data_IF_647721118777
#
_entry.id   IF_647721118777
#
_cell.length_a   1.000
_cell.length_b   1.000
_cell.length_c   1.000
_cell.angle_alpha   90.00
_cell.angle_beta   90.00
_cell.angle_gamma   90.00
#
_symmetry.space_group_name_H-M   'P 1'
#
loop_
_entity.id
_entity.type
_entity.pdbx_description
1 polymer ?
#
# COMPACT_ATOMS: atom_id res chain seq x y z
N UNK A 1 -15.78 -3.60 -28.22
CA UNK A 1 -15.04 -4.73 -26.83
C UNK A 1 -13.73 -4.15 -26.39
N UNK A 2 -13.55 -3.18 -25.32
CA UNK A 2 -14.53 -2.15 -24.71
C UNK A 2 -13.77 -1.06 -23.86
N UNK A 3 -14.13 0.04 -23.94
CA UNK A 3 -13.54 1.38 -22.76
C UNK A 3 -13.21 0.75 -21.77
N UNK A 4 -14.15 -0.39 -21.18
CA UNK A 4 -13.98 -0.82 -19.48
C UNK A 4 -13.28 -1.50 -19.32
N UNK A 5 -12.62 -2.00 -20.73
CA UNK A 5 -11.70 -3.01 -19.72
C UNK A 5 -10.84 -3.07 -19.36
N UNK A 6 -9.99 -1.71 -18.95
CA UNK A 6 -9.14 -1.11 -17.85
C UNK A 6 -9.73 -0.67 -16.66
N UNK A 7 -11.28 -0.78 -16.59
CA UNK A 7 -11.98 -0.59 -15.34
C UNK A 7 -11.81 -1.50 -14.54
N UNK A 8 -12.23 -2.79 -15.48
CA UNK A 8 -12.48 -4.19 -15.71
C UNK A 8 -11.46 -4.96 -14.71
N UNK A 9 -10.20 -4.67 -15.31
CA UNK A 9 -8.73 -5.03 -14.81
C UNK A 9 -8.66 -4.75 -13.62
N UNK A 10 -8.61 -3.29 -13.32
CA UNK A 10 -8.90 -2.48 -11.63
C UNK A 10 -9.70 -2.91 -10.72
N UNK A 11 -10.93 -3.18 -11.43
CA UNK A 11 -12.07 -3.94 -10.64
C UNK A 11 -12.05 -5.16 -10.16
N UNK A 12 -11.12 -5.82 -10.95
CA UNK A 12 -10.73 -7.46 -10.62
C UNK A 12 -9.33 -7.15 -9.85
N UNK A 13 -8.46 -6.50 -9.70
CA UNK A 13 -7.41 -6.17 -8.91
C UNK A 13 -8.12 -6.36 -7.32
N UNK A 14 -9.28 -5.38 -6.95
CA UNK A 14 -9.99 -5.04 -5.93
C UNK A 14 -10.67 -6.12 -5.67
N UNK A 15 -11.31 -6.45 -6.34
CA UNK A 15 -11.80 -7.86 -5.77
C UNK A 15 -11.20 -9.48 -5.50
N UNK A 16 -10.31 -9.00 -6.09
CA UNK A 16 -9.31 -10.21 -6.04
C UNK A 16 -8.58 -9.84 -4.53
N UNK A 17 -8.28 -8.51 -4.44
CA UNK A 17 -7.54 -8.07 -2.84
C UNK A 17 -8.05 -7.53 -1.59
N UNK A 18 -9.98 -7.48 -1.51
CA UNK A 18 -10.42 -7.51 -0.80
C UNK A 18 -10.81 -8.48 0.16
N UNK A 19 -11.36 -9.96 -0.46
CA UNK A 19 -11.28 -11.00 0.55
C UNK A 19 -10.02 -11.13 1.55
N UNK A 20 -9.07 -10.55 1.10
CA UNK A 20 -7.78 -10.62 2.26
C UNK A 20 -7.71 -9.90 3.12
N UNK A 21 -8.37 -8.76 2.82
CA UNK A 21 -8.38 -7.66 4.24
C UNK A 21 -9.41 -8.06 5.32
N UNK A 22 -10.83 -8.50 4.38
CA UNK A 22 -11.73 -9.58 5.39
C UNK A 22 -11.25 -10.89 6.25
N UNK A 23 -10.33 -11.66 5.24
CA UNK A 23 -10.50 -13.25 5.73
C UNK A 23 -9.21 -12.68 6.95
N UNK A 24 -8.54 -12.11 6.48
CA UNK A 24 -6.68 -11.82 7.33
C UNK A 24 -7.33 -10.85 8.20
N UNK A 25 -8.37 -9.43 8.17
CA UNK A 25 -8.21 -8.74 9.05
C UNK A 25 -7.65 -8.03 9.36
N UNK A 26 -6.81 -7.29 8.26
CA UNK A 26 -5.69 -6.71 8.09
C UNK A 26 -5.58 -5.30 8.26
N UNK A 27 -7.19 -4.51 8.55
CA UNK A 27 -7.45 -3.29 8.78
C UNK A 27 -6.28 -1.84 7.82
N UNK A 28 -6.33 -2.57 6.75
CA UNK A 28 -5.81 -1.31 5.61
C UNK A 28 -6.88 -0.59 5.73
N UNK A 29 -7.81 -0.56 5.44
CA UNK A 29 -8.63 0.98 5.02
C UNK A 29 -9.17 1.40 6.26
N UNK A 30 -9.12 0.91 7.15
CA UNK A 30 -9.33 1.19 8.80
C UNK A 30 -7.94 2.48 9.29
N UNK A 31 -7.05 2.38 8.39
CA UNK A 31 -6.12 3.32 8.42
C UNK A 31 -5.50 4.50 7.08
N UNK A 32 -6.77 5.12 7.04
CA UNK A 32 -6.42 6.15 5.47
C UNK A 32 -5.88 6.47 5.55
N UNK A 33 -5.28 7.43 6.52
CA UNK A 33 -3.92 8.71 6.86
C UNK A 33 -3.04 7.53 6.37
N UNK A 34 -2.28 6.40 6.87
CA UNK A 34 -1.76 5.41 6.47
C UNK A 34 -1.19 5.45 4.98
N UNK A 35 -2.40 4.64 4.81
CA UNK A 35 -2.87 4.22 3.01
C UNK A 35 -2.03 5.29 2.31
N UNK A 36 -2.85 6.60 2.58
CA UNK A 36 -2.47 7.75 1.38
C UNK A 36 -0.57 8.19 1.77
N UNK A 37 -0.66 8.29 3.23
CA UNK A 37 0.95 8.75 3.26
C UNK A 37 1.92 7.93 2.58
N UNK A 38 1.62 6.65 2.13
CA UNK A 38 2.08 5.27 1.75
C UNK A 38 1.63 5.45 -0.08
N UNK A 39 0.91 5.93 -0.49
CA UNK A 39 0.26 6.37 -1.72
C UNK A 39 0.96 7.77 -2.35
N UNK A 40 0.69 8.66 -1.46
CA UNK A 40 1.13 10.37 -1.73
C UNK A 40 2.35 10.46 -2.84
N UNK A 41 3.32 9.83 -2.20
CA UNK A 41 4.42 10.25 -3.05
C UNK A 41 4.80 9.66 -4.44
N UNK A 42 3.98 8.42 -4.23
CA UNK A 42 4.29 7.51 -5.57
C UNK A 42 2.99 8.42 -6.79
N UNK A 43 1.77 8.37 -5.96
CA UNK A 43 0.87 9.53 -6.96
C UNK A 43 1.53 10.68 -7.29
N UNK A 44 1.73 11.55 -6.56
CA UNK A 44 2.59 12.81 -6.90
C UNK A 44 4.03 12.93 -8.00
N UNK A 45 4.76 11.92 -7.68
CA UNK A 45 6.07 11.63 -9.06
C UNK A 45 5.51 11.21 -10.62
N UNK A 46 4.33 9.84 -10.03
CA UNK A 46 4.25 9.41 -11.57
C UNK A 46 2.99 10.29 -12.67
N UNK A 47 2.31 11.39 -11.49
CA UNK A 47 1.57 11.76 -11.84
C UNK A 47 2.10 13.24 -13.18
N UNK A 48 3.14 13.43 -11.96
CA UNK A 48 3.81 14.99 -12.46
C UNK A 48 4.89 14.39 -13.55
N UNK A 49 5.31 12.85 -13.82
CA UNK A 49 5.81 12.67 -14.81
C UNK A 49 5.55 12.44 -16.11
N UNK A 50 4.05 11.66 -16.24
CA UNK A 50 3.05 11.56 -17.08
C UNK A 50 2.50 13.17 -18.06
N UNK A 51 2.36 13.87 -16.62
CA UNK A 51 1.74 15.45 -16.82
C UNK A 51 3.49 16.12 -18.05
N UNK A 52 4.41 15.67 -17.79
CA UNK A 52 5.62 16.31 -18.43
C UNK A 52 5.68 15.69 -19.55
N UNK A 53 5.56 14.21 -19.71
CA UNK A 53 5.63 13.50 -21.00
C UNK A 53 4.97 13.58 -22.22
N UNK A 54 3.46 14.21 -21.52
CA UNK A 54 2.46 14.79 -22.55
C UNK A 54 2.68 15.81 -23.00
N UNK A 55 2.71 16.95 -22.38
CA UNK A 55 3.69 18.13 -22.55
C UNK A 55 4.73 18.45 -23.19
N UNK A 56 5.53 17.31 -23.21
CA UNK A 56 6.60 17.25 -24.57
C UNK A 56 6.37 16.40 -25.60
N UNK A 57 4.93 16.10 -25.74
CA UNK A 57 4.82 15.17 -26.98
C UNK A 57 5.49 13.72 -27.15
N UNK A 58 6.04 13.60 -25.89
CA UNK A 58 6.90 12.33 -25.67
C UNK A 58 5.88 11.14 -25.58
N UNK A 59 4.60 10.96 -25.30
CA UNK A 59 3.69 10.22 -25.24
C UNK A 59 1.91 11.09 -25.52
N UNK A 60 1.04 9.70 -26.03
CA UNK A 60 0.02 10.65 -26.21
C UNK A 60 -1.29 9.58 -25.80
N UNK A 61 -2.24 9.16 -25.09
CA UNK A 61 -3.11 8.42 -24.67
C UNK A 61 -4.12 8.43 -25.36
N UNK A 62 -4.96 6.81 -26.79
CA UNK A 62 -5.66 7.06 -27.36
C UNK A 62 -6.96 7.45 -26.52
N UNK A 63 -7.78 7.81 -27.04
CA UNK A 63 -9.16 7.97 -26.09
C UNK A 63 -9.83 6.68 -26.22
N UNK A 64 -10.13 5.92 -27.61
CA UNK A 64 -10.82 4.61 -27.72
C UNK A 64 -10.35 3.10 -27.12
N UNK A 65 -8.95 3.82 -25.92
CA UNK A 65 -9.00 2.88 -24.99
C UNK A 65 -9.38 2.90 -23.84
N UNK A 66 -9.20 4.16 -23.32
CA UNK A 66 -9.95 5.33 -22.04
C UNK A 66 -11.18 5.19 -21.99
N UNK A 67 -12.34 5.54 -20.59
CA UNK A 67 -13.15 6.03 -20.39
C UNK A 67 -13.31 7.13 -20.94
N UNK A 68 -12.92 8.20 -21.36
CA UNK A 68 -13.15 9.37 -22.29
C UNK A 68 -12.99 10.04 -21.55
N UNK A 69 -12.71 10.52 -20.11
CA UNK A 69 -12.60 11.31 -19.26
C UNK A 69 -10.87 11.70 -19.00
N UNK A 70 -10.60 12.83 -19.17
CA UNK A 70 -9.19 13.31 -19.26
C UNK A 70 -9.47 14.71 -18.45
N UNK A 71 -8.12 14.34 -17.69
CA UNK A 71 -7.59 15.68 -16.56
C UNK A 71 -7.19 16.57 -16.96
N UNK A 72 -7.16 17.98 -16.91
CA UNK A 72 -6.38 18.59 -16.82
C UNK A 72 -4.78 18.52 -17.06
N UNK A 73 -4.56 18.66 -19.06
CA UNK A 73 -3.30 18.38 -18.86
C UNK A 73 -2.66 17.42 -19.87
N UNK A 74 -4.43 16.62 -19.98
CA UNK A 74 -4.35 15.56 -21.07
C UNK A 74 -4.26 14.15 -20.57
N UNK A 75 -4.07 13.91 -18.86
CA UNK A 75 -4.12 12.72 -18.50
C UNK A 75 -5.74 12.56 -18.73
N UNK A 76 -5.64 10.86 -18.65
CA UNK A 76 -7.08 9.97 -18.49
C UNK A 76 -6.98 9.70 -16.80
N UNK A 77 -8.46 9.81 -16.52
CA UNK A 77 -8.91 9.52 -15.34
C UNK A 77 -8.37 7.97 -14.84
N UNK A 78 -8.33 6.96 -16.14
CA UNK A 78 -7.99 5.42 -15.71
C UNK A 78 -6.34 5.44 -15.55
N UNK A 79 -5.44 6.49 -15.75
CA UNK A 79 -4.30 6.15 -15.49
C UNK A 79 -4.09 6.79 -13.76
N UNK A 80 -4.60 8.06 -13.54
CA UNK A 80 -4.88 8.23 -11.68
C UNK A 80 -5.60 7.17 -10.89
N UNK A 81 -6.72 6.33 -11.76
CA UNK A 81 -7.35 5.12 -11.31
C UNK A 81 -5.70 4.02 -11.12
N UNK A 82 -4.92 3.93 -11.96
CA UNK A 82 -4.32 3.01 -11.71
C UNK A 82 -2.94 3.36 -11.16
N UNK A 83 -2.59 4.65 -10.71
CA UNK A 83 -1.55 4.94 -9.62
C UNK A 83 -1.86 4.77 -8.05
N UNK A 84 -3.27 4.80 -7.98
CA UNK A 84 -3.81 4.79 -6.53
C UNK A 84 -4.07 2.96 -6.22
N UNK A 85 -4.90 2.59 -7.18
CA UNK A 85 -5.65 1.02 -7.10
C UNK A 85 -3.77 -0.07 -7.12
N UNK A 86 -3.29 0.29 -8.20
CA UNK A 86 -1.79 -0.98 -8.16
C UNK A 86 -1.02 -0.92 -6.53
N UNK A 87 -0.55 0.39 -6.05
CA UNK A 87 -0.28 0.49 -4.84
C UNK A 87 -1.67 0.10 -3.76
N UNK A 88 -2.58 0.20 -3.59
CA UNK A 88 -3.50 -0.30 -2.74
C UNK A 88 -3.60 -1.86 -2.83
N UNK A 89 -3.85 -2.42 -4.14
CA UNK A 89 -3.50 -3.87 -3.89
C UNK A 89 -1.87 -4.72 -3.38
N UNK A 90 -0.82 -3.76 -4.00
CA UNK A 90 0.25 -4.35 -3.76
C UNK A 90 0.70 -4.15 -1.77
N UNK A 91 -0.36 -2.85 -1.20
CA UNK A 91 -0.12 -3.01 0.15
C UNK A 91 -0.90 -3.97 0.86
N UNK A 92 -2.42 -4.08 0.54
CA UNK A 92 -3.08 -5.15 0.73
C UNK A 92 -2.85 -6.72 0.72
N UNK A 93 -1.58 -7.30 -0.85
CA UNK A 93 -1.04 -8.33 -0.12
C UNK A 93 0.13 -8.45 0.32
N UNK A 94 0.73 -7.40 0.55
CA UNK A 94 1.65 -7.65 1.57
C UNK A 94 1.46 -7.80 2.65
N UNK A 95 0.52 -7.23 3.61
CA UNK A 95 -0.03 -6.88 4.49
C UNK A 95 -0.59 -8.46 5.10
N UNK A 96 -1.05 -8.86 3.76
CA UNK A 96 -1.79 -10.32 3.59
C UNK A 96 -0.85 -11.73 4.05
N UNK A 97 0.59 -11.42 3.21
CA UNK A 97 1.41 -12.19 3.60
C UNK A 97 2.13 -11.76 4.53
N UNK A 98 2.11 -10.93 5.59
CA UNK A 98 2.70 -10.64 6.85
C UNK A 98 1.71 -11.32 7.77
N UNK A 99 0.69 -11.32 7.51
CA UNK A 99 -0.60 -12.03 8.81
C UNK A 99 -0.01 -13.60 8.65
N UNK A 100 0.03 -14.14 7.07
CA UNK A 100 0.28 -15.56 7.33
C UNK A 100 1.85 -16.07 7.73
N UNK A 101 2.56 -15.10 7.42
CA UNK A 101 4.44 -15.63 7.74
C UNK A 101 4.71 -15.58 9.03
N UNK A 102 4.25 -14.10 9.60
CA UNK A 102 4.53 -13.22 11.04
C UNK A 102 6.03 -12.64 10.31
N UNK A 103 6.14 -11.67 9.23
CA UNK A 103 7.52 -11.97 8.68
C UNK A 103 7.40 -10.28 9.62
N UNK A 104 8.49 -10.13 10.14
CA UNK A 104 8.54 -8.46 10.74
C UNK A 104 9.30 -7.45 9.63
N UNK A 105 8.23 -6.56 9.51
CA UNK A 105 8.72 -5.44 8.69
C UNK A 105 8.35 -4.35 9.76
N UNK A 106 10.03 -3.83 9.45
CA UNK A 106 10.52 -2.22 9.87
C UNK A 106 9.94 -2.13 11.13
N UNK A 107 8.95 -1.61 11.24
CA UNK A 107 8.35 -0.75 12.75
C UNK A 107 8.00 -1.63 14.06
N UNK A 108 7.80 -2.78 13.79
CA UNK A 108 7.94 -3.40 14.68
C UNK A 108 8.90 -3.52 15.88
N UNK A 109 9.21 -2.92 16.74
CA UNK A 109 9.84 -2.53 17.61
C UNK A 109 9.91 -3.93 18.46
N UNK A 110 11.31 -4.20 18.49
CA UNK A 110 11.48 -4.88 19.28
C UNK A 110 11.33 -5.56 20.53
N UNK A 111 10.23 -6.24 21.44
CA UNK A 111 9.45 -5.71 22.22
C UNK A 111 10.63 -5.88 23.53
N UNK A 112 11.77 -5.55 23.20
CA UNK A 112 12.82 -5.24 24.91
C UNK A 112 12.58 -3.69 24.71
N UNK A 113 11.85 -3.06 25.00
CA UNK A 113 12.15 -1.79 26.10
C UNK A 113 13.64 -1.93 27.05
N UNK A 114 14.46 -0.69 26.52
CA UNK A 114 15.57 -1.11 27.30
C UNK A 114 15.69 -0.39 28.68
N UNK A 115 14.63 -1.24 29.49
CA UNK A 115 14.42 -1.02 30.75
C UNK A 115 14.34 -2.43 31.73
N UNK A 116 14.62 -3.59 31.42
CA UNK A 116 14.85 -4.89 32.08
C UNK A 116 16.52 -5.42 32.14
N UNK A 117 17.33 -4.62 32.23
CA UNK A 117 18.51 -5.32 32.57
C UNK A 117 18.75 -3.98 33.63
N UNK A 118 18.69 -5.22 35.03
CA UNK A 118 19.17 -4.62 36.36
C UNK A 118 18.21 -4.75 37.54
N UNK A 119 18.03 -6.05 37.78
CA UNK A 119 17.68 -5.89 39.44
C UNK A 119 18.46 -7.60 39.83
N UNK A 120 19.49 -7.19 40.18
CA UNK A 120 20.37 -8.47 41.04
C UNK A 120 19.88 -8.60 42.34
N UNK A 121 18.63 -9.22 42.48
CA UNK A 121 18.31 -9.65 43.66
C UNK A 121 19.49 -10.99 44.41
N UNK A 122 20.32 -10.29 45.23
CA UNK A 122 21.25 -11.02 45.73
C UNK A 122 19.91 -11.41 46.78
N UNK A 123 20.08 -12.78 46.70
CA UNK A 123 19.69 -13.19 48.17
C UNK A 123 20.23 -14.81 48.54
N UNK A 124 21.73 -14.55 49.46
CA UNK A 124 22.55 -15.40 49.60
C UNK A 124 21.66 -16.56 50.13
N UNK A 125 21.94 -18.04 49.62
CA UNK A 125 21.39 -19.58 50.88
C UNK A 125 22.41 -19.44 52.04
N UNK A 126 21.85 -18.99 53.27
CA UNK A 126 22.49 -19.48 54.40
C UNK A 126 21.29 -20.52 55.40
N UNK A 127 21.60 -21.99 54.52
CA UNK A 127 21.63 -22.59 55.35
C UNK A 127 21.84 -22.89 56.69
N UNK A 128 20.94 -23.92 57.72
CA UNK A 128 21.51 -24.32 58.66
C UNK A 128 22.00 -23.74 59.71
N UNK A 129 21.12 -23.76 60.78
CA UNK A 129 21.76 -24.77 61.91
C UNK A 129 20.41 -25.06 62.72
#
# INVERSE_FOLDING_TARGET
>A
MGHLSYLAVLLGCLVATAPLELLLRTRVYARPRRLALAIAPVLVVFVGWDLYAIARGHWDFDPRRTTGIVLPGGLPLDEVLFFVVVPVCAVLALEAVRAVTRWPAGDEGDGRGPGQAGHPRGRHPRGRR
#
